data_IF_983758600854
#
_entry.id   IF_983758600854
#
_cell.length_a   1.000
_cell.length_b   1.000
_cell.length_c   1.000
_cell.angle_alpha   90.00
_cell.angle_beta   90.00
_cell.angle_gamma   90.00
#
_symmetry.space_group_name_H-M   'P 1'
#
loop_
_entity.id
_entity.type
_entity.pdbx_description
1 polymer ?
#
# COMPACT_ATOMS: atom_id res chain seq x y z
N UNK A 1 -62.89 19.74 -21.33
CA UNK A 1 -62.05 20.32 -22.25
C UNK A 1 -60.59 20.20 -21.71
N UNK A 2 -59.88 19.28 -22.85
CA UNK A 2 -59.01 18.59 -23.02
C UNK A 2 -56.99 19.08 -22.74
N UNK A 3 -56.30 19.09 -21.70
CA UNK A 3 -54.83 18.76 -22.54
C UNK A 3 -53.73 20.14 -21.97
N UNK A 4 -52.68 19.95 -21.47
CA UNK A 4 -51.67 18.79 -21.57
C UNK A 4 -50.49 19.46 -20.02
N UNK A 5 -49.55 18.54 -18.95
CA UNK A 5 -48.61 18.79 -18.54
C UNK A 5 -47.70 18.71 -19.72
N UNK A 6 -46.57 19.58 -18.99
CA UNK A 6 -45.58 19.74 -19.68
C UNK A 6 -44.19 18.93 -18.56
N UNK A 7 -43.58 18.20 -19.23
CA UNK A 7 -42.79 17.33 -19.17
C UNK A 7 -41.51 18.90 -18.77
N UNK A 8 -40.84 18.27 -18.38
CA UNK A 8 -39.29 19.17 -17.94
C UNK A 8 -38.16 18.67 -17.15
N UNK A 9 -37.53 17.53 -18.08
CA UNK A 9 -36.32 17.00 -17.23
C UNK A 9 -35.23 17.50 -16.76
N UNK A 10 -34.95 16.75 -15.93
CA UNK A 10 -33.83 16.56 -14.31
C UNK A 10 -32.57 16.78 -15.98
N UNK A 11 -31.95 17.98 -15.65
CA UNK A 11 -30.56 18.09 -16.69
C UNK A 11 -29.44 18.04 -15.19
N UNK A 12 -29.59 16.93 -14.57
CA UNK A 12 -28.14 16.70 -13.83
C UNK A 12 -26.89 16.36 -14.27
N UNK A 13 -26.76 17.13 -15.36
CA UNK A 13 -25.09 17.40 -15.00
C UNK A 13 -24.41 15.98 -15.71
N UNK A 14 -24.59 15.75 -17.01
CA UNK A 14 -23.39 14.83 -17.87
C UNK A 14 -21.69 15.04 -17.38
N UNK A 15 -21.57 16.53 -16.62
CA UNK A 15 -20.67 16.97 -16.19
C UNK A 15 -19.91 16.06 -15.08
N UNK A 16 -20.92 15.92 -14.53
CA UNK A 16 -21.07 15.51 -12.80
C UNK A 16 -20.45 14.23 -13.34
N UNK A 17 -20.92 13.05 -13.76
CA UNK A 17 -20.81 11.59 -14.50
C UNK A 17 -19.53 11.53 -15.19
N UNK A 18 -18.88 12.42 -15.80
CA UNK A 18 -17.69 12.48 -16.39
C UNK A 18 -16.39 12.37 -15.85
N UNK A 19 -16.93 13.55 -14.47
CA UNK A 19 -15.78 13.87 -13.30
C UNK A 19 -16.03 12.41 -12.42
N UNK A 20 -16.99 11.97 -12.10
CA UNK A 20 -17.03 10.26 -11.51
C UNK A 20 -16.16 9.34 -12.33
N UNK A 21 -16.29 8.87 -13.43
CA UNK A 21 -15.77 8.04 -14.02
C UNK A 21 -13.89 8.57 -14.71
N UNK A 22 -13.95 9.63 -14.09
CA UNK A 22 -12.12 10.10 -14.25
C UNK A 22 -11.44 9.88 -12.83
N UNK A 23 -12.72 10.09 -11.90
CA UNK A 23 -11.54 9.26 -10.38
C UNK A 23 -11.82 7.82 -10.30
N UNK A 24 -12.49 7.25 -10.97
CA UNK A 24 -13.29 5.86 -10.88
C UNK A 24 -11.39 4.86 -11.58
N UNK A 25 -11.36 5.71 -12.75
CA UNK A 25 -10.07 5.49 -13.41
C UNK A 25 -9.04 5.66 -12.97
N UNK A 26 -8.93 6.52 -12.26
CA UNK A 26 -7.46 7.10 -11.73
C UNK A 26 -7.56 5.90 -10.41
N UNK A 27 -8.46 5.74 -9.85
CA UNK A 27 -8.30 4.73 -8.42
C UNK A 27 -8.05 3.59 -9.13
N UNK A 28 -8.61 2.45 -10.35
CA UNK A 28 -8.41 1.40 -11.22
C UNK A 28 -6.93 1.41 -11.23
N UNK A 29 -6.34 2.40 -11.90
CA UNK A 29 -4.83 2.33 -12.24
C UNK A 29 -4.00 1.95 -11.04
N UNK A 30 -4.33 2.31 -10.05
CA UNK A 30 -3.54 2.14 -9.19
C UNK A 30 -3.99 0.63 -7.99
N UNK A 31 -4.37 0.19 -8.59
CA UNK A 31 -4.91 -1.25 -8.15
C UNK A 31 -4.11 -1.85 -8.96
N UNK A 32 -3.81 -2.09 -10.18
CA UNK A 32 -2.87 -3.01 -11.19
C UNK A 32 -1.39 -3.15 -10.70
N UNK A 33 -1.20 -4.35 -10.66
CA UNK A 33 -0.06 -5.21 -10.34
C UNK A 33 0.59 -4.56 -8.95
N UNK A 34 0.17 -5.22 -7.56
CA UNK A 34 0.29 -5.22 -6.66
C UNK A 34 0.87 -6.72 -6.60
N UNK A 35 2.38 -6.84 -6.48
CA UNK A 35 2.99 -8.13 -6.61
C UNK A 35 3.35 -8.32 -4.87
N UNK A 36 2.39 -9.33 -3.81
CA UNK A 36 2.21 -9.12 -2.92
C UNK A 36 2.55 -10.53 -2.35
N UNK A 37 3.49 -10.77 -1.80
CA UNK A 37 4.25 -11.76 -1.42
C UNK A 37 4.39 -12.09 0.03
N UNK A 38 2.87 -11.99 0.74
CA UNK A 38 2.93 -12.02 2.43
C UNK A 38 2.11 -13.14 3.14
N UNK A 39 3.07 -13.67 3.51
CA UNK A 39 2.47 -15.50 4.59
C UNK A 39 1.71 -14.87 5.44
N UNK A 40 1.29 -13.30 5.95
CA UNK A 40 0.24 -12.76 6.65
C UNK A 40 -0.21 -11.89 6.78
N UNK A 41 -1.47 -11.48 6.63
CA UNK A 41 -2.17 -9.80 6.25
C UNK A 41 -1.38 -9.11 7.43
N UNK A 42 -1.69 -9.30 8.47
CA UNK A 42 -1.08 -8.91 9.69
C UNK A 42 0.76 -8.07 8.98
N UNK A 43 1.25 -8.26 8.71
CA UNK A 43 2.47 -8.01 7.90
C UNK A 43 2.23 -7.16 7.04
N UNK A 44 1.34 -7.66 5.96
CA UNK A 44 1.41 -6.29 4.88
C UNK A 44 1.08 -5.16 5.78
N UNK A 45 -0.29 -4.95 6.53
CA UNK A 45 -1.16 -4.38 7.30
C UNK A 45 0.19 -3.30 7.71
N UNK A 46 1.29 -3.74 8.92
CA UNK A 46 2.83 -3.47 9.35
C UNK A 46 3.48 -2.69 7.92
N UNK A 47 3.70 -3.14 6.23
CA UNK A 47 4.32 -2.35 5.97
C UNK A 47 3.38 -1.09 5.26
N UNK A 48 2.15 -1.37 5.11
CA UNK A 48 1.31 -0.22 4.70
C UNK A 48 1.20 0.76 5.69
N UNK A 49 0.69 0.60 6.82
CA UNK A 49 1.61 1.05 8.46
C UNK A 49 2.42 2.04 8.47
N UNK A 50 3.90 1.51 8.32
CA UNK A 50 5.28 2.79 8.07
C UNK A 50 5.09 3.54 6.51
N UNK A 51 4.69 3.06 5.60
CA UNK A 51 4.37 4.10 4.31
C UNK A 51 3.68 5.05 4.49
N UNK A 52 2.72 5.12 5.31
CA UNK A 52 1.82 5.86 5.86
C UNK A 52 2.23 6.88 7.09
N UNK A 53 2.78 6.44 7.58
CA UNK A 53 3.90 7.52 9.15
C UNK A 53 5.15 7.64 8.76
N UNK A 54 5.57 7.20 7.72
CA UNK A 54 6.80 7.83 7.01
C UNK A 54 6.96 8.29 5.63
N UNK A 55 6.47 9.15 5.51
CA UNK A 55 6.38 9.26 3.78
C UNK A 55 7.97 9.55 3.07
N UNK A 56 8.38 8.70 2.58
CA UNK A 56 9.61 8.63 1.54
C UNK A 56 10.80 8.95 2.95
N UNK A 57 10.53 8.50 4.03
CA UNK A 57 11.97 8.42 4.73
C UNK A 57 12.37 6.57 5.04
N UNK A 58 12.39 6.20 4.30
CA UNK A 58 12.92 4.34 4.11
C UNK A 58 13.65 3.81 5.16
N UNK A 59 15.05 4.84 6.11
CA UNK A 59 15.09 4.48 7.05
C UNK A 59 14.48 4.29 7.82
N UNK A 60 13.50 5.43 8.50
CA UNK A 60 12.79 5.39 9.19
C UNK A 60 11.32 4.46 9.17
N UNK A 61 10.95 4.22 8.19
CA UNK A 61 10.14 2.72 7.56
C UNK A 61 10.69 1.54 8.20
N UNK A 62 12.00 1.30 7.66
CA UNK A 62 12.35 0.17 8.18
C UNK A 62 12.44 -0.25 9.10
N UNK A 63 12.97 1.08 10.11
CA UNK A 63 12.94 0.93 11.59
C UNK A 63 11.34 0.48 12.09
N UNK A 64 10.89 1.46 12.08
CA UNK A 64 9.42 1.32 12.58
C UNK A 64 8.69 -0.07 12.05
N UNK A 65 8.63 -0.72 10.77
CA UNK A 65 8.73 -2.28 10.89
C UNK A 65 8.96 -3.38 11.29
N UNK A 66 10.14 -3.11 11.96
CA UNK A 66 10.95 -4.18 12.91
C UNK A 66 10.25 -3.61 13.99
N UNK A 67 10.23 -2.41 14.46
CA UNK A 67 9.86 -2.55 15.97
C UNK A 67 8.03 -3.12 16.10
N UNK A 68 7.63 -2.74 14.82
CA UNK A 68 5.79 -3.23 15.01
C UNK A 68 5.87 -4.49 14.68
N UNK A 69 6.68 -5.22 14.17
CA UNK A 69 7.00 -6.91 14.09
C UNK A 69 6.83 -7.31 15.49
N UNK A 70 8.61 -6.74 16.13
CA UNK A 70 8.58 -7.15 17.59
C UNK A 70 7.68 -6.96 18.72
N UNK A 71 7.08 -6.44 18.34
CA UNK A 71 5.77 -5.99 19.41
C UNK A 71 4.80 -6.60 19.39
N UNK A 72 4.66 -7.25 18.10
CA UNK A 72 3.15 -8.04 17.73
C UNK A 72 3.61 -8.95 17.98
N UNK A 73 4.63 -9.66 17.48
CA UNK A 73 4.90 -10.86 16.81
C UNK A 73 6.71 -11.92 17.66
N UNK A 74 6.71 -11.07 18.49
CA UNK A 74 8.25 -11.30 19.19
C UNK A 74 9.56 -10.72 18.42
N UNK A 75 10.77 -10.88 19.41
CA UNK A 75 12.06 -10.25 18.55
C UNK A 75 12.34 -11.13 17.32
N UNK A 76 13.16 -10.63 17.04
CA UNK A 76 14.24 -11.10 15.54
C UNK A 76 13.71 -11.02 14.59
N UNK A 77 13.60 -9.71 14.07
CA UNK A 77 12.99 -9.45 12.49
C UNK A 77 13.79 -8.33 11.68
N UNK A 78 13.97 -8.39 10.45
CA UNK A 78 14.34 -7.56 9.42
C UNK A 78 13.75 -6.85 8.38
N UNK A 79 14.02 -5.54 8.35
CA UNK A 79 12.73 -5.20 7.15
C UNK A 79 14.39 -4.40 7.03
N UNK A 80 13.49 -4.53 5.10
CA UNK A 80 14.72 -3.86 4.02
C UNK A 80 13.46 -2.97 3.35
N UNK A 81 13.96 -2.17 2.22
CA UNK A 81 12.89 -1.49 1.42
C UNK A 81 14.15 -1.30 0.58
N UNK A 82 14.00 -1.37 -0.95
CA UNK A 82 14.71 -0.60 -1.67
C UNK A 82 14.30 0.18 -2.76
N UNK A 83 14.06 1.00 -3.59
CA UNK A 83 13.37 1.90 -4.68
C UNK A 83 14.60 1.09 -5.72
N UNK A 84 14.04 1.07 -6.99
CA UNK A 84 14.32 1.04 -8.17
C UNK A 84 15.46 2.29 -8.62
N UNK A 85 15.85 3.16 -8.45
CA UNK A 85 16.79 4.31 -8.14
C UNK A 85 17.84 3.47 -7.55
N UNK A 86 17.79 2.39 -6.42
CA UNK A 86 19.15 2.43 -5.57
C UNK A 86 18.64 3.45 -4.46
N UNK A 87 17.85 4.24 -4.09
CA UNK A 87 17.92 4.04 -2.23
C UNK A 87 17.29 3.40 -1.65
N UNK A 88 17.55 3.16 -0.28
CA UNK A 88 17.67 2.37 0.51
C UNK A 88 17.47 2.21 1.88
N UNK A 89 16.71 1.39 2.45
CA UNK A 89 16.31 1.55 4.04
C UNK A 89 16.55 0.15 5.04
N UNK A 90 17.10 0.14 5.76
CA UNK A 90 17.30 -1.34 6.56
C UNK A 90 17.63 -1.38 8.21
N UNK A 91 17.04 -2.07 8.17
CA UNK A 91 17.31 -2.20 9.81
C UNK A 91 17.37 -4.06 10.40
N UNK A 92 18.28 -3.80 11.16
CA UNK A 92 18.65 -5.48 11.56
C UNK A 92 18.78 -6.65 10.76
N UNK A 93 19.72 -6.34 9.63
CA UNK A 93 19.86 -7.24 8.64
C UNK A 93 20.91 -8.60 9.10
N UNK A 94 19.97 -10.06 8.92
CA UNK A 94 20.89 -10.84 9.35
C UNK A 94 20.66 -12.63 8.16
N UNK A 95 21.79 -12.84 8.56
CA UNK A 95 21.90 -14.16 7.31
C UNK A 95 21.05 -15.20 7.48
N UNK A 96 20.73 -15.54 8.22
CA UNK A 96 19.75 -16.27 8.24
C UNK A 96 17.95 -15.73 8.21
N UNK A 97 17.35 -16.26 7.37
CA UNK A 97 15.98 -16.11 7.87
C UNK A 97 14.69 -17.56 7.60
N UNK A 98 13.52 -17.16 8.36
CA UNK A 98 12.76 -18.21 8.58
C UNK A 98 12.27 -18.40 7.05
N UNK A 99 11.30 -18.69 6.63
CA UNK A 99 9.85 -18.72 5.77
C UNK A 99 9.04 -17.91 5.60
N UNK A 100 8.66 -17.10 7.30
CA UNK A 100 7.82 -16.10 7.66
C UNK A 100 8.72 -14.73 7.07
N UNK A 101 8.07 -14.42 5.67
CA UNK A 101 8.35 -13.26 5.34
C UNK A 101 6.58 -12.65 4.65
N UNK A 102 7.28 -10.90 4.47
CA UNK A 102 6.00 -10.44 3.57
C UNK A 102 6.85 -9.55 2.43
N UNK A 103 6.81 -9.72 1.27
CA UNK A 103 7.23 -9.36 0.24
C UNK A 103 6.19 -8.23 -0.75
N UNK A 104 6.39 -7.23 -0.97
CA UNK A 104 5.31 -6.09 -1.72
C UNK A 104 6.26 -4.91 -1.79
N UNK A 105 5.57 -4.69 -3.22
CA UNK A 105 6.09 -3.72 -4.51
C UNK A 105 5.17 -2.89 -4.25
N UNK A 106 5.19 -1.37 -3.89
CA UNK A 106 4.61 0.19 -3.81
C UNK A 106 5.53 1.12 -4.63
N UNK A 107 4.57 1.26 -5.63
CA UNK A 107 5.33 2.41 -6.62
C UNK A 107 6.67 3.02 -6.40
N UNK A 108 7.26 1.55 -7.40
CA UNK A 108 8.56 1.29 -7.77
C UNK A 108 9.89 1.06 -6.60
N UNK A 109 9.15 0.86 -5.25
CA UNK A 109 9.52 0.42 -4.30
C UNK A 109 9.40 -0.96 -3.20
N UNK A 110 10.18 -2.01 -3.59
CA UNK A 110 10.43 -3.04 -3.12
C UNK A 110 10.45 -2.96 -1.38
N UNK A 111 9.43 -3.58 -0.75
CA UNK A 111 9.79 -3.74 0.63
C UNK A 111 9.75 -5.25 0.86
N UNK A 112 10.10 -5.65 1.92
CA UNK A 112 10.51 -6.80 2.32
C UNK A 112 10.91 -6.66 4.08
N UNK A 113 9.83 -7.66 4.46
CA UNK A 113 10.33 -7.64 6.16
C UNK A 113 10.05 -9.47 6.19
N UNK A 114 10.99 -9.60 7.29
CA UNK A 114 11.55 -11.16 7.35
C UNK A 114 11.87 -11.35 8.41
N UNK A 115 11.94 -12.79 9.35
CA UNK A 115 12.01 -13.37 10.86
C UNK A 115 13.15 -14.17 10.43
N UNK A 116 14.10 -13.36 11.31
CA UNK A 116 15.03 -13.84 11.79
C UNK A 116 16.52 -14.70 12.36
N UNK A 117 15.25 -15.16 13.08
CA UNK A 117 15.99 -16.21 14.23
C UNK A 117 15.60 -17.90 13.97
#
# INVERSE_FOLDING_TARGET
>A
MLLLLPTRQSHLCPFVLLLFINVLNLCVLSSQAREDNCISLKLKDIVLEAVSVYPHQYGNQARYMKQLAEERFGHWWSAVIVNDRGTYGMSAVYDSYRNTSCEIKLFDVYYWLGRTC
#
